data_IF_398452746480
#
_entry.id   IF_398452746480
#
_cell.length_a   1.000
_cell.length_b   1.000
_cell.length_c   1.000
_cell.angle_alpha   90.00
_cell.angle_beta   90.00
_cell.angle_gamma   90.00
#
_symmetry.space_group_name_H-M   'P 1'
#
loop_
_entity.id
_entity.type
_entity.pdbx_description
1 polymer ?
#
# COMPACT_ATOMS: atom_id res chain seq x y z
N UNK A 1 -3.19 18.35 60.26
CA UNK A 1 -3.44 19.74 60.16
C UNK A 1 -2.82 20.73 59.96
N UNK A 2 -3.16 21.95 59.34
CA UNK A 2 -2.56 23.10 59.47
C UNK A 2 -1.36 23.36 58.13
N UNK A 3 -1.19 23.92 57.04
CA UNK A 3 -0.34 24.57 56.44
C UNK A 3 -0.49 26.07 56.55
N UNK A 4 -0.21 26.83 55.88
CA UNK A 4 1.52 26.83 55.05
C UNK A 4 2.45 27.91 56.34
N UNK A 5 3.89 28.41 55.36
CA UNK A 5 4.19 29.32 56.00
C UNK A 5 4.90 30.10 54.55
N UNK A 6 5.14 31.58 54.65
CA UNK A 6 6.13 32.24 53.87
C UNK A 6 6.14 33.47 54.56
N UNK A 7 7.16 34.50 54.27
CA UNK A 7 8.07 34.49 53.71
C UNK A 7 9.48 35.04 54.61
N UNK A 8 10.32 35.75 53.67
CA UNK A 8 9.91 37.24 53.35
C UNK A 8 11.03 38.44 52.11
N UNK A 9 11.06 39.68 51.96
CA UNK A 9 11.21 40.00 50.93
C UNK A 9 12.63 40.86 51.22
N UNK A 10 13.16 40.93 50.27
CA UNK A 10 14.56 42.02 49.81
C UNK A 10 13.62 43.42 48.79
N UNK A 11 14.45 44.47 49.05
CA UNK A 11 14.19 45.89 48.63
C UNK A 11 16.03 46.69 48.38
N UNK A 12 16.11 48.09 47.59
CA UNK A 12 15.49 48.77 46.35
C UNK A 12 16.04 49.01 45.21
N UNK A 13 16.13 50.23 44.46
CA UNK A 13 15.11 50.63 44.22
C UNK A 13 14.92 51.90 43.52
N UNK A 14 15.34 53.47 43.62
CA UNK A 14 14.92 54.28 42.72
C UNK A 14 16.54 54.43 41.71
N UNK A 15 16.49 55.04 41.15
CA UNK A 15 15.84 56.45 40.22
C UNK A 15 16.06 56.28 38.66
N UNK A 16 15.46 57.15 37.82
CA UNK A 16 15.03 58.65 37.68
C UNK A 16 13.64 59.26 37.02
N UNK A 17 14.06 60.15 36.41
CA UNK A 17 13.61 60.80 34.90
C UNK A 17 14.66 61.37 34.25
N UNK A 18 14.65 62.09 32.87
CA UNK A 18 13.49 63.36 32.30
C UNK A 18 13.29 63.11 31.15
N UNK A 19 12.61 63.69 30.17
CA UNK A 19 11.89 63.89 28.91
C UNK A 19 12.87 64.91 27.82
N UNK A 20 12.47 64.58 26.82
CA UNK A 20 12.99 65.64 25.52
C UNK A 20 12.00 65.65 24.14
N UNK A 21 11.81 66.59 23.89
CA UNK A 21 10.71 66.40 22.42
C UNK A 21 12.28 67.08 21.29
N UNK A 22 12.66 66.34 20.39
CA UNK A 22 13.45 66.46 19.03
C UNK A 22 12.59 66.53 17.35
N UNK A 23 12.82 67.58 17.04
CA UNK A 23 12.56 67.64 15.44
C UNK A 23 12.82 66.77 14.16
N UNK A 24 11.89 66.61 13.36
CA UNK A 24 12.37 66.11 11.77
C UNK A 24 13.27 67.35 11.30
N UNK A 25 13.84 66.74 10.44
CA UNK A 25 13.74 66.71 9.12
C UNK A 25 13.21 65.69 8.24
N UNK A 26 12.65 65.75 6.80
CA UNK A 26 13.03 66.36 5.78
C UNK A 26 14.01 66.08 4.50
N UNK A 27 13.71 65.56 3.86
CA UNK A 27 13.28 64.87 3.09
C UNK A 27 13.29 64.65 1.57
N UNK A 28 12.73 63.72 0.80
CA UNK A 28 12.77 63.34 -0.67
C UNK A 28 11.77 62.79 -0.87
N UNK A 29 10.97 62.70 -2.14
CA UNK A 29 9.92 62.32 -3.14
C UNK A 29 10.30 61.42 -3.78
N UNK A 30 9.37 60.19 -3.71
CA UNK A 30 9.53 59.73 -4.96
C UNK A 30 7.98 58.84 -5.47
N UNK A 31 7.44 58.47 -6.91
CA UNK A 31 5.90 58.44 -6.59
C UNK A 31 5.16 57.59 -5.82
N UNK A 32 3.91 58.07 -5.18
CA UNK A 32 3.04 57.37 -4.50
C UNK A 32 1.91 56.64 -5.63
N UNK A 33 2.25 55.03 -5.52
CA UNK A 33 0.86 55.02 -6.37
C UNK A 33 0.86 53.74 -5.43
N UNK A 34 -1.25 54.24 -5.42
CA UNK A 34 -2.27 53.40 -4.70
C UNK A 34 -2.28 51.67 -4.90
N UNK A 35 -1.89 50.62 -4.74
CA UNK A 35 -2.11 49.24 -4.42
C UNK A 35 -3.66 49.07 -4.66
N UNK A 36 -4.96 49.30 -5.41
CA UNK A 36 -6.28 48.86 -5.51
C UNK A 36 -6.12 47.66 -6.64
N UNK A 37 -6.92 46.63 -6.18
CA UNK A 37 -7.61 45.65 -6.33
C UNK A 37 -6.56 44.72 -7.63
N UNK A 38 -5.90 43.70 -6.29
CA UNK A 38 -5.64 42.36 -6.81
C UNK A 38 -6.62 41.80 -6.48
N UNK A 39 -7.08 40.63 -7.79
CA UNK A 39 -8.04 40.46 -7.43
C UNK A 39 -8.36 39.15 -7.08
N UNK A 40 -9.30 38.62 -5.83
CA UNK A 40 -10.09 37.44 -4.67
C UNK A 40 -10.52 36.79 -6.06
N UNK A 41 -9.94 35.84 -6.31
CA UNK A 41 -10.34 34.58 -7.29
C UNK A 41 -10.74 33.50 -6.13
N UNK A 42 -12.22 33.64 -6.33
CA UNK A 42 -12.87 32.04 -5.69
C UNK A 42 -12.82 31.19 -6.60
N UNK A 43 -12.36 30.09 -5.74
CA UNK A 43 -12.81 28.61 -6.49
C UNK A 43 -13.86 27.81 -5.96
N UNK A 44 -14.96 28.04 -6.41
CA UNK A 44 -15.58 26.82 -6.33
C UNK A 44 -15.88 24.80 -6.77
N UNK A 45 -16.00 24.04 -6.13
CA UNK A 45 -16.11 23.10 -6.35
C UNK A 45 -16.71 22.36 -5.64
N UNK A 46 -17.93 21.24 -6.18
CA UNK A 46 -18.89 20.68 -5.77
C UNK A 46 -18.21 19.57 -5.41
N UNK A 47 -18.08 18.61 -4.26
CA UNK A 47 -17.89 17.35 -3.52
C UNK A 47 -18.68 16.61 -3.19
N UNK A 48 -19.34 15.56 -4.02
CA UNK A 48 -20.44 15.44 -2.97
C UNK A 48 -22.11 15.41 -2.89
N UNK A 49 -22.33 16.43 -3.68
CA UNK A 49 -22.99 17.35 -3.67
C UNK A 49 -23.43 18.51 -2.10
N UNK A 50 -22.04 18.86 -1.95
CA UNK A 50 -21.82 19.84 -0.61
C UNK A 50 -20.88 21.02 -1.82
N UNK A 51 -21.15 21.84 -1.55
CA UNK A 51 -20.35 23.77 -2.66
C UNK A 51 -19.04 24.15 -1.17
N UNK A 52 -18.12 23.49 -2.30
CA UNK A 52 -16.95 24.25 -1.04
C UNK A 52 -16.11 25.04 -1.91
N UNK A 53 -16.75 26.36 -0.94
CA UNK A 53 -15.85 27.48 -1.48
C UNK A 53 -14.64 28.06 -0.66
N UNK A 54 -13.46 27.99 -1.89
CA UNK A 54 -12.29 28.31 -1.48
C UNK A 54 -11.56 30.12 -1.53
N UNK A 55 -11.74 30.52 -0.18
CA UNK A 55 -11.28 31.72 -0.63
C UNK A 55 -9.90 32.08 0.05
N UNK A 56 -8.96 31.88 -1.01
CA UNK A 56 -7.59 32.14 -1.07
C UNK A 56 -6.97 33.59 -0.67
N UNK A 57 -6.79 34.91 0.65
CA UNK A 57 -6.44 36.09 0.78
C UNK A 57 -4.71 35.88 1.37
N UNK A 58 -3.83 36.51 0.88
CA UNK A 58 -2.65 36.96 1.32
C UNK A 58 -2.46 37.04 3.14
N UNK A 59 -1.71 36.28 3.69
CA UNK A 59 -1.72 36.79 5.24
C UNK A 59 -0.91 37.99 5.56
N UNK A 60 -1.38 38.80 6.77
CA UNK A 60 -0.66 40.30 7.19
C UNK A 60 -0.04 39.55 8.09
N UNK A 61 1.39 39.79 8.13
CA UNK A 61 2.10 39.88 9.07
C UNK A 61 4.00 39.67 9.05
N UNK A 62 4.83 40.65 9.05
CA UNK A 62 5.67 40.53 9.72
C UNK A 62 6.63 39.29 9.88
N UNK A 63 7.94 39.15 9.13
CA UNK A 63 8.96 38.28 9.82
C UNK A 63 9.77 39.16 10.72
N UNK A 64 10.70 38.48 11.62
CA UNK A 64 11.82 38.78 13.07
C UNK A 64 12.61 39.31 11.44
N UNK A 65 13.36 40.25 12.30
CA UNK A 65 14.68 41.11 11.33
C UNK A 65 15.44 40.13 12.41
N UNK A 66 16.90 39.91 11.14
CA UNK A 66 17.80 39.15 11.74
C UNK A 66 18.85 40.62 12.10
N UNK A 67 19.51 40.18 13.21
CA UNK A 67 20.93 41.10 13.55
C UNK A 67 22.21 41.23 12.64
N UNK A 68 22.96 41.27 11.62
CA UNK A 68 23.67 42.03 11.25
C UNK A 68 25.03 41.25 11.03
N UNK A 69 25.56 41.30 9.76
CA UNK A 69 26.77 41.33 9.77
C UNK A 69 27.23 40.68 8.45
N UNK A 70 28.18 40.58 7.28
CA UNK A 70 28.25 40.20 5.95
C UNK A 70 27.91 40.15 4.91
N UNK A 71 28.49 41.24 4.45
CA UNK A 71 28.65 41.82 2.49
C UNK A 71 27.97 41.50 1.46
N UNK A 72 28.28 41.92 0.65
CA UNK A 72 27.73 42.46 -0.48
C UNK A 72 27.99 40.98 -1.60
N UNK A 73 26.83 41.08 -2.66
CA UNK A 73 27.13 40.47 -4.13
C UNK A 73 27.71 38.62 -3.74
N UNK A 74 27.33 38.22 -5.38
CA UNK A 74 26.93 36.88 -5.43
C UNK A 74 26.27 36.07 -5.10
N UNK A 75 25.25 35.40 -5.96
CA UNK A 75 24.10 35.37 -6.74
C UNK A 75 23.81 34.02 -6.02
N UNK A 76 23.05 33.58 -4.96
CA UNK A 76 23.03 32.47 -4.60
C UNK A 76 20.80 32.04 -5.08
N UNK A 77 21.19 31.86 -6.89
CA UNK A 77 19.87 31.49 -7.17
C UNK A 77 19.77 29.21 -6.07
N UNK A 78 18.56 29.43 -5.81
CA UNK A 78 18.50 27.87 -5.07
C UNK A 78 18.24 26.85 -6.10
N UNK A 79 19.48 26.31 -5.90
CA UNK A 79 19.59 25.03 -6.49
C UNK A 79 19.20 23.90 -6.54
N UNK A 80 19.39 22.88 -7.46
CA UNK A 80 18.50 21.04 -6.94
C UNK A 80 19.15 20.79 -5.96
N UNK A 81 20.27 20.75 -5.78
CA UNK A 81 21.02 20.32 -4.19
C UNK A 81 20.16 20.26 -3.08
N UNK A 82 19.70 21.35 -3.24
CA UNK A 82 18.83 22.01 -1.72
C UNK A 82 17.74 20.42 -1.42
N UNK A 83 16.95 20.60 -2.43
CA UNK A 83 15.62 20.02 -2.69
C UNK A 83 15.47 18.67 -2.37
N UNK A 84 16.54 17.44 -3.52
CA UNK A 84 16.99 16.19 -2.96
C UNK A 84 17.41 16.00 -1.87
N UNK A 85 18.29 16.99 -1.18
CA UNK A 85 18.84 16.80 0.13
C UNK A 85 17.96 16.96 1.18
N UNK A 86 16.95 18.28 1.22
CA UNK A 86 15.97 17.99 1.84
C UNK A 86 15.51 16.66 2.11
N UNK A 87 15.08 16.11 1.18
CA UNK A 87 14.07 15.29 1.19
C UNK A 87 15.05 13.93 1.86
N UNK A 88 16.16 13.59 1.49
CA UNK A 88 16.98 12.75 2.10
C UNK A 88 17.68 13.27 3.46
N UNK A 89 17.69 13.81 4.20
CA UNK A 89 17.60 15.07 4.82
C UNK A 89 16.36 14.27 6.52
N UNK A 90 15.21 15.07 5.90
CA UNK A 90 13.79 14.56 6.68
C UNK A 90 13.91 13.24 6.27
N UNK A 91 13.70 12.26 6.09
CA UNK A 91 13.59 10.59 5.86
C UNK A 91 14.36 10.62 7.26
N UNK A 92 15.71 10.77 7.57
CA UNK A 92 16.06 10.20 8.83
C UNK A 92 14.71 10.85 9.71
N UNK A 93 14.26 11.74 9.77
CA UNK A 93 13.02 11.98 10.95
C UNK A 93 11.58 12.03 10.64
N UNK A 94 11.89 10.43 9.80
CA UNK A 94 10.52 9.84 9.92
C UNK A 94 10.47 9.05 11.29
N UNK A 95 11.15 8.80 12.02
CA UNK A 95 11.16 7.61 12.80
C UNK A 95 10.50 7.99 14.49
N UNK A 96 9.30 9.20 14.42
CA UNK A 96 9.22 9.68 15.91
C UNK A 96 7.48 9.06 15.74
N UNK A 97 7.31 8.47 16.53
CA UNK A 97 5.48 8.22 16.65
C UNK A 97 5.22 9.26 17.70
N UNK A 98 3.95 9.31 18.10
CA UNK A 98 3.69 10.07 19.32
C UNK A 98 2.13 9.24 19.76
N UNK A 99 2.29 8.57 21.29
CA UNK A 99 1.62 7.78 21.93
C UNK A 99 -0.15 7.93 21.97
N UNK A 100 -0.62 9.15 21.27
CA UNK A 100 -1.35 9.30 20.34
C UNK A 100 -2.36 9.17 19.05
N UNK A 101 -1.17 8.54 18.28
CA UNK A 101 -2.31 7.50 16.94
C UNK A 101 -2.66 8.72 16.25
N UNK A 102 -2.43 9.84 15.92
CA UNK A 102 -3.39 10.72 14.96
C UNK A 102 -2.12 11.69 14.19
N UNK A 103 -1.87 11.75 13.11
CA UNK A 103 -1.76 12.50 12.00
C UNK A 103 -1.23 13.93 12.15
N UNK A 104 0.14 13.94 12.75
CA UNK A 104 1.36 14.70 12.49
C UNK A 104 2.06 14.49 11.42
N UNK A 105 2.51 12.96 10.91
CA UNK A 105 3.28 12.99 9.55
C UNK A 105 1.95 13.17 7.95
N UNK A 106 0.77 12.86 8.23
CA UNK A 106 -0.40 12.56 7.60
C UNK A 106 -0.82 13.91 7.11
N UNK A 107 -0.77 14.81 8.01
CA UNK A 107 -0.62 16.23 7.82
C UNK A 107 0.77 17.16 7.57
N UNK A 108 1.51 16.71 7.17
CA UNK A 108 3.22 16.73 6.77
C UNK A 108 3.40 16.38 5.50
N UNK A 109 2.57 15.05 5.03
CA UNK A 109 2.35 14.49 3.68
C UNK A 109 1.26 15.82 2.68
N UNK A 110 0.74 16.26 3.44
CA UNK A 110 -0.39 16.84 2.27
C UNK A 110 -0.03 18.52 2.47
N UNK A 111 0.68 18.96 3.31
CA UNK A 111 1.71 20.42 3.06
C UNK A 111 2.75 20.07 2.51
N UNK A 112 3.14 18.88 2.18
CA UNK A 112 4.60 19.02 1.27
C UNK A 112 3.86 18.60 -0.06
N UNK A 113 2.71 18.51 -0.22
CA UNK A 113 1.81 18.21 -1.70
C UNK A 113 1.29 19.33 -1.48
N UNK A 114 0.64 20.57 -1.31
CA UNK A 114 0.53 21.71 -1.55
C UNK A 114 1.71 22.58 -1.91
N UNK A 115 2.77 22.60 -1.34
CA UNK A 115 4.13 23.35 -1.38
C UNK A 115 4.47 22.90 -3.20
N UNK A 116 4.80 21.46 -3.29
CA UNK A 116 4.86 21.25 -4.83
C UNK A 116 4.19 21.75 -5.94
N UNK A 117 2.49 21.50 -5.59
CA UNK A 117 2.04 21.99 -6.25
C UNK A 117 1.96 23.52 -6.47
N UNK A 118 1.78 24.42 -5.52
CA UNK A 118 2.22 25.84 -5.69
C UNK A 118 3.76 26.25 -6.21
N UNK A 119 4.50 25.61 -6.09
CA UNK A 119 6.05 26.24 -6.69
C UNK A 119 5.95 25.46 -7.82
N UNK A 120 5.33 24.33 -8.75
CA UNK A 120 5.22 23.49 -10.03
C UNK A 120 4.04 25.33 -10.81
N UNK A 121 2.63 25.20 -10.12
CA UNK A 121 2.17 26.43 -10.73
C UNK A 121 3.12 27.70 -10.57
N UNK A 122 3.24 28.01 -9.67
CA UNK A 122 4.61 29.48 -9.78
C UNK A 122 5.53 29.32 -10.83
N UNK A 123 6.49 28.78 -10.90
CA UNK A 123 7.54 27.88 -12.02
C UNK A 123 6.66 27.82 -13.76
N UNK A 124 5.26 27.29 -13.49
CA UNK A 124 4.62 27.21 -15.24
C UNK A 124 4.22 28.33 -15.81
N UNK A 125 3.63 29.36 -14.83
CA UNK A 125 2.88 30.30 -15.39
C UNK A 125 3.90 31.65 -14.76
N UNK A 126 4.89 31.47 -14.89
CA UNK A 126 6.02 32.82 -14.57
C UNK A 126 6.25 33.46 -16.00
N UNK A 127 6.58 32.25 -16.85
CA UNK A 127 6.97 32.82 -18.36
C UNK A 127 6.16 33.65 -18.86
N UNK A 128 4.84 34.04 -18.15
CA UNK A 128 3.28 34.53 -19.35
C UNK A 128 4.06 36.19 -19.46
N UNK A 129 4.26 37.10 -18.46
CA UNK A 129 4.64 38.15 -18.04
C UNK A 129 6.63 38.62 -18.02
N UNK A 130 7.08 38.97 -19.39
CA UNK A 130 8.16 39.74 -18.78
C UNK A 130 9.45 38.65 -19.24
N UNK A 131 10.06 39.03 -20.48
CA UNK A 131 10.87 38.43 -20.91
C UNK A 131 12.22 38.66 -20.39
N UNK A 132 12.79 37.75 -20.36
CA UNK A 132 14.62 37.78 -19.62
C UNK A 132 15.53 37.04 -19.22
N UNK A 133 16.30 36.17 -20.04
CA UNK A 133 17.17 35.83 -20.11
C UNK A 133 17.47 34.62 -18.82
N UNK A 134 17.35 33.21 -18.46
CA UNK A 134 18.12 32.18 -18.00
C UNK A 134 17.03 31.38 -16.59
N UNK A 135 16.93 30.25 -16.95
CA UNK A 135 17.05 29.64 -15.49
C UNK A 135 15.30 28.37 -15.92
N UNK A 136 14.69 28.96 -16.50
CA UNK A 136 13.56 27.74 -16.51
C UNK A 136 14.27 26.09 -16.67
N UNK A 137 13.75 25.20 -15.44
CA UNK A 137 13.84 23.85 -15.77
C UNK A 137 13.05 23.51 -17.47
N UNK A 138 13.64 22.37 -17.17
CA UNK A 138 12.93 21.80 -18.59
C UNK A 138 11.80 20.59 -17.56
N UNK A 139 11.04 20.63 -18.51
CA UNK A 139 9.84 20.04 -18.41
C UNK A 139 9.95 18.77 -17.74
N UNK A 140 11.01 18.06 -18.72
CA UNK A 140 11.30 16.84 -18.12
C UNK A 140 11.86 16.27 -16.89
N UNK A 141 12.46 17.72 -16.30
CA UNK A 141 12.57 17.60 -15.05
C UNK A 141 11.83 17.42 -13.97
N UNK A 142 10.73 18.50 -14.52
CA UNK A 142 9.55 18.92 -13.01
C UNK A 142 8.84 17.44 -13.38
N UNK A 143 8.61 16.94 -14.85
CA UNK A 143 8.26 15.40 -14.41
C UNK A 143 8.76 14.41 -14.12
N UNK A 144 9.86 14.62 -13.58
CA UNK A 144 10.95 13.81 -13.15
C UNK A 144 10.59 14.16 -11.63
N UNK A 145 10.66 14.97 -11.21
CA UNK A 145 10.48 15.23 -9.74
C UNK A 145 8.80 15.14 -9.19
N UNK A 146 8.00 14.68 -10.21
CA UNK A 146 6.49 14.31 -9.49
C UNK A 146 6.84 12.53 -9.36
N UNK A 147 7.18 12.32 -10.96
CA UNK A 147 7.44 10.30 -10.40
C UNK A 147 7.88 10.01 -9.47
N UNK A 148 8.94 10.79 -8.62
CA UNK A 148 9.42 10.29 -7.78
C UNK A 148 8.79 10.72 -6.53
N UNK A 149 7.77 11.92 -6.23
CA UNK A 149 7.20 12.18 -4.78
C UNK A 149 5.52 11.12 -5.18
N UNK A 150 5.70 11.05 -6.22
CA UNK A 150 4.13 9.77 -6.25
C UNK A 150 4.76 8.58 -6.33
N UNK A 151 6.07 7.92 -6.15
CA UNK A 151 6.22 6.53 -5.85
C UNK A 151 6.79 6.71 -4.26
N UNK A 152 7.41 7.72 -4.26
CA UNK A 152 7.33 7.89 -2.66
C UNK A 152 6.07 7.96 -1.53
N UNK A 153 4.92 8.56 -2.18
CA UNK A 153 3.95 8.59 -1.22
C UNK A 153 2.94 7.32 -1.45
N UNK A 154 3.10 6.83 -3.21
CA UNK A 154 2.47 5.22 -2.99
C UNK A 154 2.93 3.80 -2.14
N UNK A 155 4.10 4.10 -1.63
CA UNK A 155 4.78 3.28 -0.85
C UNK A 155 4.07 3.71 1.04
N UNK A 156 4.14 4.94 0.80
CA UNK A 156 3.56 5.75 2.08
C UNK A 156 2.50 4.90 3.05
N UNK A 157 1.44 4.50 2.38
CA UNK A 157 0.39 3.41 2.28
C UNK A 157 -0.84 4.34 3.61
N UNK A 158 -0.58 5.54 3.79
CA UNK A 158 -1.66 6.56 4.06
C UNK A 158 -2.61 6.93 3.34
N UNK A 159 -3.83 7.60 4.34
CA UNK A 159 -5.26 8.11 3.20
C UNK A 159 -4.39 9.42 3.09
N UNK A 160 -3.44 10.21 3.44
CA UNK A 160 -3.34 11.47 3.04
C UNK A 160 -2.42 11.64 1.78
N UNK A 161 -1.23 10.76 2.08
CA UNK A 161 -0.40 10.26 0.62
C UNK A 161 -1.43 9.85 -0.52
N UNK A 162 -2.40 8.92 -0.07
CA UNK A 162 -3.21 8.58 -1.45
C UNK A 162 -3.96 10.01 -1.71
N UNK A 163 -4.68 10.81 -0.87
CA UNK A 163 -5.56 11.82 -1.43
C UNK A 163 -4.19 12.71 -2.36
N UNK A 164 -3.25 12.84 -1.48
CA UNK A 164 -1.98 13.80 -2.44
C UNK A 164 -1.38 13.51 -3.46
N UNK A 165 -1.61 11.93 -4.01
CA UNK A 165 -1.46 11.73 -5.09
C UNK A 165 -2.77 11.99 -5.76
N UNK A 166 -3.40 11.51 -6.26
CA UNK A 166 -4.77 12.41 -6.53
C UNK A 166 -5.42 13.76 -6.70
N UNK A 167 -5.01 14.79 -5.91
CA UNK A 167 -4.55 15.93 -5.95
C UNK A 167 -3.57 16.07 -7.06
N UNK A 168 -2.26 15.76 -7.43
CA UNK A 168 -1.28 15.64 -8.08
C UNK A 168 -1.96 15.10 -9.78
N UNK A 169 -1.97 14.21 -9.62
CA UNK A 169 -3.12 13.79 -10.87
C UNK A 169 -3.77 14.65 -11.12
N UNK A 170 -4.83 15.19 -10.64
CA UNK A 170 -5.98 15.81 -11.04
C UNK A 170 -4.88 17.14 -11.56
N UNK A 171 -3.94 18.16 -10.70
CA UNK A 171 -3.65 19.05 -11.29
C UNK A 171 -2.75 18.50 -13.01
N UNK A 172 -1.98 17.72 -13.04
CA UNK A 172 -1.56 17.23 -14.14
C UNK A 172 -2.46 17.14 -15.52
N UNK A 173 -4.00 16.38 -14.89
CA UNK A 173 -4.81 16.40 -15.83
C UNK A 173 -5.23 17.81 -16.78
N UNK A 174 -5.37 18.81 -15.46
CA UNK A 174 -5.90 20.11 -15.57
C UNK A 174 -4.84 21.11 -16.50
N UNK A 175 -3.74 20.95 -16.13
CA UNK A 175 -2.89 21.48 -16.98
C UNK A 175 -2.46 21.21 -18.57
N UNK A 176 -2.89 20.07 -18.63
CA UNK A 176 -2.51 19.49 -20.24
C UNK A 176 -4.22 19.73 -20.73
N UNK A 177 -5.19 20.23 -20.22
CA UNK A 177 -6.33 20.90 -21.09
C UNK A 177 -5.98 21.87 -20.92
N UNK A 178 -5.27 22.98 -20.10
CA UNK A 178 -5.17 24.20 -20.05
C UNK A 178 -4.55 25.11 -21.13
N UNK A 179 -3.59 23.90 -21.37
CA UNK A 179 -2.51 23.96 -22.83
C UNK A 179 -2.88 23.87 -24.34
N UNK A 180 -4.05 23.42 -24.11
CA UNK A 180 -5.48 23.88 -25.21
C UNK A 180 -5.09 24.95 -26.37
N UNK A 181 -5.31 26.06 -25.37
CA UNK A 181 -5.61 27.70 -25.91
C UNK A 181 -4.44 28.46 -26.47
N UNK A 182 -3.03 27.60 -26.72
CA UNK A 182 -2.13 28.46 -26.87
C UNK A 182 -0.74 28.08 -27.86
N UNK A 183 -0.34 26.97 -26.87
CA UNK A 183 1.01 25.86 -27.26
C UNK A 183 0.45 24.59 -26.33
N UNK A 184 0.61 23.48 -27.47
CA UNK A 184 0.56 22.35 -26.90
C UNK A 184 1.53 21.56 -26.45
N UNK A 185 2.56 22.06 -25.17
CA UNK A 185 3.28 21.29 -24.49
C UNK A 185 2.89 19.80 -24.52
N UNK A 186 3.00 19.16 -25.37
CA UNK A 186 2.36 17.50 -25.31
C UNK A 186 3.63 16.79 -23.87
N UNK A 187 4.37 17.77 -23.77
CA UNK A 187 5.78 16.71 -22.27
C UNK A 187 5.00 17.37 -20.97
N UNK A 188 3.60 18.03 -20.88
CA UNK A 188 3.42 18.31 -19.49
C UNK A 188 1.83 18.12 -19.16
N UNK A 189 1.61 16.07 -19.10
CA UNK A 189 0.65 15.55 -19.09
C UNK A 189 0.83 14.50 -17.83
N UNK A 190 -0.32 13.97 -17.41
CA UNK A 190 0.57 12.82 -16.54
C UNK A 190 0.62 11.43 -17.68
N UNK A 191 1.61 10.42 -16.85
CA UNK A 191 1.59 9.19 -17.86
C UNK A 191 1.24 8.16 -17.20
N UNK A 192 1.32 7.50 -17.99
CA UNK A 192 0.97 5.36 -16.92
C UNK A 192 1.88 5.29 -15.50
N UNK A 193 2.84 6.09 -15.42
CA UNK A 193 3.23 5.80 -13.68
C UNK A 193 2.69 6.74 -13.05
N UNK A 194 1.93 7.92 -13.40
CA UNK A 194 1.28 8.97 -12.54
C UNK A 194 0.04 8.05 -12.06
N UNK A 195 -0.66 7.54 -13.14
CA UNK A 195 -2.35 6.95 -12.90
C UNK A 195 -1.68 5.64 -11.79
N UNK A 196 -0.82 4.51 -12.15
CA UNK A 196 -0.58 3.29 -11.19
C UNK A 196 0.54 3.91 -10.20
N UNK A 197 1.03 4.56 -10.05
CA UNK A 197 1.41 5.46 -8.16
C UNK A 197 -0.14 5.89 -7.60
N UNK A 198 -0.99 6.80 -8.34
CA UNK A 198 -2.02 7.20 -7.75
C UNK A 198 -3.08 5.74 -7.18
N UNK A 199 -3.25 4.48 -8.27
CA UNK A 199 -3.71 3.27 -7.76
C UNK A 199 -3.23 2.94 -6.57
N UNK A 200 -1.92 2.64 -6.78
CA UNK A 200 -1.01 2.03 -5.64
C UNK A 200 -1.54 2.88 -4.42
N UNK A 201 -1.31 3.97 -4.12
CA UNK A 201 -1.75 4.77 -3.09
C UNK A 201 -2.77 4.15 -2.70
N UNK A 202 -3.80 4.49 -3.11
CA UNK A 202 -4.99 3.88 -2.98
C UNK A 202 -5.37 2.75 -2.57
N UNK A 203 -4.62 1.67 -3.22
CA UNK A 203 -4.81 0.12 -2.70
C UNK A 203 -3.83 0.28 -1.94
N UNK A 204 -3.06 0.90 -1.02
CA UNK A 204 -2.35 0.31 -0.12
C UNK A 204 -3.08 1.54 1.69
N UNK A 205 -3.79 2.39 0.73
CA UNK A 205 -4.32 3.15 1.80
C UNK A 205 -4.96 3.33 3.38
N UNK A 206 -5.59 2.00 3.49
CA UNK A 206 -6.10 1.50 4.86
C UNK A 206 -7.68 2.11 4.30
N UNK A 207 -7.92 2.82 3.59
CA UNK A 207 -9.20 3.71 3.64
C UNK A 207 -10.67 2.88 3.25
N UNK A 208 -11.81 2.58 3.70
CA UNK A 208 -12.53 1.77 3.39
C UNK A 208 -13.50 1.91 1.85
N UNK A 209 -13.41 3.11 1.29
CA UNK A 209 -13.38 2.99 0.04
C UNK A 209 -12.00 2.87 -1.04
N UNK A 210 -11.21 2.60 -0.62
CA UNK A 210 -9.86 2.36 -1.13
C UNK A 210 -10.09 1.87 -2.25
N UNK A 211 -11.06 0.30 -2.99
CA UNK A 211 -11.18 0.02 -4.51
C UNK A 211 -11.60 0.62 -5.08
N UNK A 212 -12.76 1.23 -4.42
CA UNK A 212 -13.71 2.26 -5.39
C UNK A 212 -12.91 3.33 -6.06
N UNK A 213 -12.02 4.06 -5.18
CA UNK A 213 -11.50 5.22 -5.58
C UNK A 213 -10.32 4.58 -6.27
N UNK A 214 -9.57 3.25 -6.77
CA UNK A 214 -8.71 2.91 -7.48
C UNK A 214 -9.28 2.68 -8.95
N UNK A 215 -10.66 1.96 -8.55
CA UNK A 215 -11.52 1.96 -9.49
C UNK A 215 -11.97 2.72 -10.30
N UNK A 216 -12.00 4.05 -9.63
CA UNK A 216 -12.74 5.50 -10.23
C UNK A 216 -11.38 6.09 -11.05
N UNK A 217 -10.41 5.72 -10.73
CA UNK A 217 -8.70 6.83 -10.76
C UNK A 217 -8.78 5.19 -12.46
N UNK A 218 -8.54 4.00 -11.95
CA UNK A 218 -8.52 3.66 -13.71
C UNK A 218 -9.62 3.68 -14.51
N UNK A 219 -10.82 3.75 -13.91
CA UNK A 219 -12.03 4.71 -14.73
C UNK A 219 -11.53 5.93 -15.72
N UNK A 220 -10.85 6.93 -15.02
CA UNK A 220 -10.31 7.60 -15.57
C UNK A 220 -9.23 8.16 -16.78
N UNK A 221 -7.91 6.84 -16.37
CA UNK A 221 -7.88 6.60 -17.25
C UNK A 221 -8.30 5.80 -18.52
N UNK A 222 -8.73 4.79 -18.43
CA UNK A 222 -10.06 4.19 -19.34
C UNK A 222 -10.63 5.44 -20.47
N UNK A 223 -10.92 5.99 -19.93
CA UNK A 223 -11.49 7.44 -20.30
C UNK A 223 -10.46 8.82 -21.02
N UNK A 224 -9.40 8.03 -21.09
CA UNK A 224 -8.10 9.14 -21.49
C UNK A 224 -7.68 8.95 -22.44
N UNK A 225 -8.05 10.02 -23.67
CA UNK A 225 -7.26 9.65 -24.91
C UNK A 225 -5.80 9.96 -24.90
N UNK A 226 -5.30 10.54 -23.86
CA UNK A 226 -3.77 10.56 -24.18
C UNK A 226 -3.13 9.40 -22.84
N UNK A 227 -3.58 8.61 -22.03
CA UNK A 227 -2.91 7.23 -21.76
C UNK A 227 -3.64 6.05 -21.43
N UNK A 228 -3.81 5.41 -22.37
CA UNK A 228 -4.10 3.98 -22.01
C UNK A 228 -3.12 3.14 -21.16
N UNK A 229 -4.46 2.34 -20.13
CA UNK A 229 -4.37 1.49 -18.71
C UNK A 229 -3.58 0.34 -19.85
N UNK A 230 -2.73 -0.27 -18.58
CA UNK A 230 -2.00 -1.25 -19.16
C UNK A 230 -2.05 -2.21 -18.05
N UNK A 231 -1.97 -3.74 -18.28
CA UNK A 231 -2.18 -4.68 -17.06
C UNK A 231 -1.74 -4.61 -15.83
N UNK A 232 -0.71 -3.46 -15.50
CA UNK A 232 -0.62 -3.34 -14.30
C UNK A 232 -1.32 -2.54 -13.64
N UNK A 233 -2.15 -1.51 -14.28
CA UNK A 233 -3.55 -0.93 -13.85
C UNK A 233 -4.42 -1.56 -13.08
N UNK A 234 -4.70 -2.66 -14.02
CA UNK A 234 -5.72 -3.64 -13.99
C UNK A 234 -5.74 -4.60 -12.74
N UNK A 235 -4.60 -4.90 -12.64
CA UNK A 235 -3.93 -6.00 -11.22
C UNK A 235 -3.38 -5.21 -10.04
N UNK A 236 -3.38 -4.15 -10.16
CA UNK A 236 -3.25 -3.18 -8.91
C UNK A 236 -4.11 -3.16 -8.59
N UNK A 237 -5.63 -2.76 -9.30
CA UNK A 237 -7.35 -2.39 -8.73
C UNK A 237 -7.88 -3.45 -8.41
N UNK A 238 -7.23 -4.70 -8.79
CA UNK A 238 -7.85 -6.57 -8.44
C UNK A 238 -7.12 -6.65 -7.29
N UNK A 239 -6.01 -6.39 -6.92
CA UNK A 239 -5.08 -6.81 -5.75
C UNK A 239 -5.73 -5.74 -4.73
N UNK A 240 -6.54 -4.74 -4.84
CA UNK A 240 -7.06 -3.84 -4.04
C UNK A 240 -8.40 -4.11 -3.82
N UNK A 241 -9.02 -4.80 -4.48
CA UNK A 241 -10.36 -5.55 -4.63
C UNK A 241 -10.20 -7.34 -3.22
N UNK A 242 -9.21 -7.57 -3.86
CA UNK A 242 -8.62 -9.30 -3.78
C UNK A 242 -8.42 -8.72 -1.89
N UNK A 243 -7.58 -7.56 -1.23
CA UNK A 243 -7.38 -7.29 -0.07
C UNK A 243 -8.24 -6.61 0.44
N UNK A 244 -9.28 -6.39 0.26
CA UNK A 244 -10.26 -5.49 1.23
C UNK A 244 -11.35 -5.94 1.63
N UNK A 245 -12.26 -5.46 2.55
CA UNK A 245 -13.21 -5.75 3.22
C UNK A 245 -14.99 -5.48 2.71
N UNK A 246 -14.46 -5.05 1.13
CA UNK A 246 -15.74 -4.63 0.55
C UNK A 246 -16.53 -5.92 0.16
N UNK A 247 -17.87 -6.11 -0.51
CA UNK A 247 -18.55 -7.29 -0.24
C UNK A 247 -18.77 -7.29 -2.01
N UNK A 248 -18.74 -8.60 -2.13
CA UNK A 248 -18.93 -9.00 -3.66
C UNK A 248 -17.65 -8.54 -4.21
N UNK A 249 -16.18 -8.68 -3.48
CA UNK A 249 -15.01 -7.98 -4.06
C UNK A 249 -14.37 -9.05 -4.87
N UNK A 250 -14.90 -10.06 -5.00
CA UNK A 250 -14.28 -11.07 -5.88
C UNK A 250 -15.04 -10.98 -7.45
N UNK A 251 -16.37 -11.31 -7.12
CA UNK A 251 -17.28 -10.96 -8.65
C UNK A 251 -16.81 -9.55 -9.38
N UNK A 252 -16.29 -8.34 -8.24
CA UNK A 252 -16.06 -6.92 -9.46
C UNK A 252 -14.39 -7.41 -9.92
N UNK A 253 -13.41 -8.34 -9.10
CA UNK A 253 -12.04 -8.51 -9.06
C UNK A 253 -12.15 -9.49 -10.50
N UNK A 254 -13.40 -10.72 -10.54
CA UNK A 254 -13.63 -11.28 -11.75
C UNK A 254 -14.01 -10.21 -13.26
N UNK A 255 -14.57 -9.32 -13.28
CA UNK A 255 -15.41 -8.14 -14.04
C UNK A 255 -14.63 -7.63 -14.80
N UNK A 256 -13.11 -7.23 -13.45
CA UNK A 256 -12.14 -6.64 -14.35
C UNK A 256 -11.11 -7.50 -15.26
N UNK A 257 -11.00 -8.72 -14.54
CA UNK A 257 -10.35 -9.82 -15.75
C UNK A 257 -10.91 -10.36 -16.79
N UNK A 258 -11.80 -10.00 -17.55
CA UNK A 258 -13.11 -10.58 -18.14
C UNK A 258 -12.77 -9.24 -19.00
N UNK A 259 -12.56 -7.78 -18.03
CA UNK A 259 -12.35 -6.82 -19.33
C UNK A 259 -11.10 -6.47 -19.84
N UNK A 260 -10.15 -7.27 -18.97
CA UNK A 260 -8.63 -7.02 -20.10
C UNK A 260 -8.22 -7.68 -20.62
N UNK A 261 -9.06 -9.09 -20.47
CA UNK A 261 -8.91 -10.14 -21.05
C UNK A 261 -9.55 -10.10 -22.72
N UNK A 262 -10.89 -9.31 -22.90
CA UNK A 262 -11.84 -8.86 -23.72
C UNK A 262 -11.11 -7.74 -24.80
N UNK A 263 -10.56 -6.75 -24.16
CA UNK A 263 -9.68 -5.63 -24.45
C UNK A 263 -8.51 -6.21 -25.40
N UNK A 264 -7.71 -7.29 -24.47
CA UNK A 264 -6.60 -8.25 -25.00
C UNK A 264 -7.23 -8.55 -26.70
N UNK A 265 -8.48 -9.64 -26.66
CA UNK A 265 -8.81 -9.96 -27.60
C UNK A 265 -9.52 -9.16 -28.80
N UNK A 266 -9.78 -7.95 -28.58
CA UNK A 266 -9.90 -6.87 -29.60
C UNK A 266 -8.27 -6.18 -30.09
N UNK A 267 -7.29 -6.42 -29.38
CA UNK A 267 -5.87 -6.85 -29.96
C UNK A 267 -4.81 -5.26 -28.92
N UNK A 268 -5.53 -5.65 -28.04
CA UNK A 268 -4.81 -4.80 -27.03
C UNK A 268 -3.29 -5.28 -26.62
N UNK A 269 -2.36 -5.50 -26.96
CA UNK A 269 -1.37 -5.82 -26.37
C UNK A 269 -0.70 -5.35 -25.34
N UNK A 270 -1.08 -4.01 -24.72
CA UNK A 270 -1.10 -3.59 -23.24
C UNK A 270 -1.64 -3.85 -22.18
N UNK A 271 -2.43 -4.92 -22.15
CA UNK A 271 -3.57 -5.41 -21.22
C UNK A 271 -3.66 -7.34 -21.37
N UNK A 272 -2.40 -7.61 -22.22
CA UNK A 272 -2.61 -9.29 -22.26
C UNK A 272 -2.48 -9.91 -21.07
N UNK A 273 -3.69 -10.56 -19.93
CA UNK A 273 -3.44 -11.23 -18.90
C UNK A 273 -2.26 -12.78 -18.77
N UNK A 274 -1.77 -11.88 -17.41
CA UNK A 274 -0.39 -12.84 -17.12
C UNK A 274 -1.44 -13.39 -16.00
N UNK A 275 0.02 -14.68 -15.41
CA UNK A 275 -0.81 -15.78 -14.10
C UNK A 275 -0.67 -14.51 -13.16
N UNK A 276 0.06 -13.46 -12.65
CA UNK A 276 -0.29 -12.49 -11.47
C UNK A 276 -1.77 -11.79 -11.35
N UNK A 277 -2.45 -11.72 -12.76
CA UNK A 277 -3.25 -11.18 -12.87
C UNK A 277 -4.61 -12.13 -12.23
N UNK A 278 -4.59 -13.41 -12.63
CA UNK A 278 -5.27 -14.37 -12.41
C UNK A 278 -4.89 -14.94 -10.96
N UNK A 279 -3.44 -14.71 -10.38
CA UNK A 279 -3.46 -15.09 -9.14
C UNK A 279 -4.29 -14.24 -8.46
N UNK A 280 -4.20 -12.94 -8.32
CA UNK A 280 -4.92 -11.46 -7.63
C UNK A 280 -6.68 -12.12 -7.82
N UNK A 281 -7.39 -12.45 -8.93
CA UNK A 281 -8.66 -12.83 -8.66
C UNK A 281 -8.62 -14.17 -7.56
N UNK A 282 -7.74 -15.03 -8.26
CA UNK A 282 -8.06 -16.35 -7.38
C UNK A 282 -7.75 -16.34 -6.00
N UNK A 283 -7.03 -15.25 -5.27
CA UNK A 283 -7.19 -14.50 -4.28
C UNK A 283 -8.31 -13.80 -3.56
N UNK A 284 -8.95 -13.37 -4.32
CA UNK A 284 -9.69 -12.55 -4.41
C UNK A 284 -10.99 -13.29 -4.19
N UNK A 285 -11.20 -14.91 -4.51
CA UNK A 285 -12.34 -15.60 -4.87
C UNK A 285 -11.77 -16.65 -3.20
N UNK A 286 -10.54 -16.66 -3.29
CA UNK A 286 -10.20 -17.71 -2.14
C UNK A 286 -10.64 -16.88 -0.63
N UNK A 287 -10.35 -15.20 -0.65
CA UNK A 287 -10.83 -14.50 0.88
C UNK A 287 -13.01 -14.32 0.82
N UNK A 288 -13.26 -14.85 -0.48
CA UNK A 288 -14.92 -14.58 -0.52
C UNK A 288 -15.33 -16.29 0.22
N UNK A 289 -14.26 -17.10 -0.20
CA UNK A 289 -14.73 -18.32 0.62
C UNK A 289 -14.11 -18.96 2.05
N UNK A 290 -13.55 -17.49 2.48
CA UNK A 290 -12.95 -17.65 3.86
C UNK A 290 -14.34 -16.71 4.26
N UNK A 291 -14.80 -15.13 3.75
CA UNK A 291 -16.18 -14.54 4.45
C UNK A 291 -17.32 -15.39 4.82
N UNK A 292 -17.82 -16.47 3.91
CA UNK A 292 -18.94 -16.88 3.75
C UNK A 292 -19.93 -16.60 2.85
N UNK A 293 -19.15 -16.39 1.46
CA UNK A 293 -19.96 -16.44 0.53
C UNK A 293 -19.71 -17.63 -0.45
N UNK A 294 -21.65 -17.99 -0.82
CA UNK A 294 -21.34 -19.23 -1.65
C UNK A 294 -21.50 -18.48 -2.65
N UNK A 295 -20.72 -20.18 -3.32
CA UNK A 295 -20.73 -20.12 -5.04
C UNK A 295 -18.91 -20.22 -5.14
N UNK A 296 -17.98 -19.54 -4.43
CA UNK A 296 -17.02 -19.27 -3.92
C UNK A 296 -15.48 -19.73 -4.21
N UNK A 297 -15.64 -21.02 -4.14
CA UNK A 297 -14.68 -21.99 -4.08
C UNK A 297 -15.23 -22.53 -5.61
N UNK A 298 -16.24 -22.66 -6.06
CA UNK A 298 -16.61 -23.11 -7.26
C UNK A 298 -15.93 -21.89 -8.64
N UNK A 299 -16.00 -20.91 -8.29
CA UNK A 299 -15.42 -19.75 -8.91
C UNK A 299 -13.85 -20.22 -8.83
N UNK A 300 -13.76 -20.19 -7.75
CA UNK A 300 -11.80 -20.36 -7.84
C UNK A 300 -11.48 -21.69 -8.83
N UNK A 301 -12.20 -22.39 -8.40
CA UNK A 301 -11.76 -24.04 -9.60
C UNK A 301 -12.01 -23.79 -10.81
N UNK A 302 -13.46 -23.19 -11.37
CA UNK A 302 -13.83 -22.18 -12.72
C UNK A 302 -12.47 -21.68 -13.34
N UNK A 303 -12.29 -20.96 -12.19
CA UNK A 303 -10.49 -19.63 -13.01
C UNK A 303 -9.73 -20.54 -13.08
N UNK A 304 -9.13 -21.41 -12.20
CA UNK A 304 -8.22 -22.49 -11.92
C UNK A 304 -8.07 -23.13 -13.48
N UNK A 305 -9.13 -23.76 -13.55
CA UNK A 305 -9.51 -24.53 -14.94
C UNK A 305 -9.07 -24.07 -16.06
N UNK A 306 -9.87 -22.65 -16.07
CA UNK A 306 -9.45 -22.27 -17.22
C UNK A 306 -7.85 -21.26 -17.37
N UNK A 307 -7.09 -21.13 -16.49
CA UNK A 307 -5.91 -21.42 -16.59
C UNK A 307 -5.26 -22.46 -17.09
N UNK A 308 -5.12 -23.52 -16.86
CA UNK A 308 -4.96 -24.75 -17.37
C UNK A 308 -5.16 -25.02 -18.53
N UNK A 309 -6.54 -24.75 -19.39
CA UNK A 309 -7.42 -24.78 -20.77
C UNK A 309 -6.04 -23.68 -21.74
N UNK A 310 -5.96 -22.62 -20.95
CA UNK A 310 -5.35 -21.76 -21.72
C UNK A 310 -3.81 -22.03 -21.90
N UNK A 311 -3.47 -22.83 -20.78
CA UNK A 311 -1.83 -23.43 -20.82
C UNK A 311 -1.88 -24.62 -21.57
N UNK A 312 -2.89 -25.24 -21.96
CA UNK A 312 -3.06 -25.77 -22.85
C UNK A 312 -3.37 -25.73 -24.43
N UNK A 313 -3.98 -24.87 -24.29
CA UNK A 313 -4.43 -24.07 -26.13
C UNK A 313 -2.80 -23.44 -26.34
N UNK A 314 -2.43 -22.89 -25.60
CA UNK A 314 -0.91 -22.34 -26.58
C UNK A 314 -1.38 -20.77 -27.58
N UNK A 315 -2.69 -20.27 -27.15
CA UNK A 315 -3.00 -19.23 -27.34
C UNK A 315 -2.51 -18.00 -27.25
N UNK A 316 -1.15 -18.26 -27.80
CA UNK A 316 -0.38 -16.77 -27.15
C UNK A 316 -0.12 -15.94 -25.76
N UNK A 317 -1.40 -16.48 -25.16
CA UNK A 317 -0.60 -15.91 -23.71
C UNK A 317 -0.02 -17.08 -22.94
N UNK A 318 0.95 -16.74 -22.60
CA UNK A 318 1.64 -17.52 -21.37
C UNK A 318 1.23 -17.47 -19.93
N UNK A 319 -0.14 -17.69 -19.84
CA UNK A 319 -0.52 -18.13 -18.17
C UNK A 319 -0.59 -19.37 -18.10
N UNK A 320 0.34 -19.96 -16.70
CA UNK A 320 0.27 -21.07 -16.77
C UNK A 320 -0.18 -20.90 -14.87
N UNK A 321 -1.10 -21.84 -14.61
CA UNK A 321 -1.03 -22.09 -13.27
C UNK A 321 0.19 -22.25 -12.13
N UNK A 322 0.43 -21.70 -10.96
CA UNK A 322 1.75 -21.89 -10.15
C UNK A 322 0.65 -22.47 -9.03
N UNK A 323 2.18 -22.93 -8.01
CA UNK A 323 1.58 -23.06 -6.92
C UNK A 323 0.92 -21.77 -5.87
N UNK A 324 0.86 -21.01 -6.22
CA UNK A 324 0.12 -19.95 -6.00
C UNK A 324 -1.58 -20.07 -6.06
N UNK A 325 -1.51 -20.23 -7.57
CA UNK A 325 -3.33 -20.75 -7.88
C UNK A 325 -3.55 -21.56 -7.26
N UNK A 326 -2.67 -22.73 -7.48
CA UNK A 326 -3.62 -23.89 -6.75
C UNK A 326 -3.64 -23.57 -5.24
N UNK A 327 -2.93 -23.15 -4.57
CA UNK A 327 -2.83 -22.46 -2.87
C UNK A 327 -3.99 -21.74 -2.94
N UNK A 328 -4.28 -20.85 -3.53
CA UNK A 328 -5.63 -20.23 -3.76
C UNK A 328 -6.96 -21.11 -3.34
N UNK A 329 -7.04 -22.05 -4.71
CA UNK A 329 -7.96 -22.68 -4.47
C UNK A 329 -8.05 -23.80 -3.61
N UNK A 330 -6.68 -24.70 -2.86
CA UNK A 330 -6.87 -25.14 -1.41
C UNK A 330 -7.32 -24.68 -0.65
N UNK A 331 -7.18 -23.42 -0.28
CA UNK A 331 -7.65 -22.34 0.56
C UNK A 331 -9.30 -22.52 0.80
N UNK A 332 -9.98 -22.03 -0.55
CA UNK A 332 -10.93 -22.16 -0.84
C UNK A 332 -11.89 -23.32 -0.46
N UNK A 333 -11.43 -24.21 -1.30
CA UNK A 333 -11.87 -25.57 -1.23
C UNK A 333 -11.87 -25.86 0.34
N UNK A 334 -10.63 -25.76 0.98
CA UNK A 334 -10.56 -26.27 2.69
C UNK A 334 -11.51 -24.94 3.32
N UNK A 335 -11.84 -24.27 3.10
CA UNK A 335 -12.62 -23.15 3.95
C UNK A 335 -14.69 -23.55 3.67
N UNK A 336 -14.82 -24.18 2.45
CA UNK A 336 -15.78 -24.22 2.40
C UNK A 336 -16.19 -25.22 2.51
N UNK A 337 -15.52 -26.51 1.49
CA UNK A 337 -15.95 -27.98 1.46
C UNK A 337 -15.52 -29.25 2.71
N UNK A 338 -14.35 -28.49 3.52
CA UNK A 338 -13.91 -28.63 4.18
C UNK A 338 -12.59 -29.54 4.41
N UNK A 339 -11.81 -30.39 5.03
CA UNK A 339 -10.78 -30.66 4.91
C UNK A 339 -10.12 -32.06 4.46
N UNK A 340 -11.52 -32.91 3.79
CA UNK A 340 -11.98 -33.98 3.11
C UNK A 340 -11.35 -33.88 1.67
N UNK A 341 -12.05 -32.83 1.05
CA UNK A 341 -11.84 -32.23 -0.27
C UNK A 341 -10.84 -31.19 -0.74
N UNK A 342 -9.98 -30.87 0.52
CA UNK A 342 -8.71 -30.03 0.54
C UNK A 342 -7.47 -30.83 0.54
N UNK A 343 -7.40 -32.17 1.41
CA UNK A 343 -6.87 -33.78 1.09
C UNK A 343 -6.84 -34.28 -0.33
N UNK A 344 -7.68 -34.75 -0.83
CA UNK A 344 -8.13 -34.89 -2.46
C UNK A 344 -7.41 -33.72 -3.14
N UNK A 345 -7.77 -32.65 -3.14
CA UNK A 345 -6.93 -31.78 -4.16
C UNK A 345 -5.67 -31.56 -4.17
N UNK A 346 -5.21 -31.82 -2.71
CA UNK A 346 -3.47 -31.80 -2.17
C UNK A 346 -3.27 -33.05 -3.02
N UNK A 347 -3.78 -34.20 -2.96
CA UNK A 347 -3.08 -35.35 -3.33
C UNK A 347 -3.56 -35.55 -4.87
N UNK A 348 -4.05 -34.56 -5.71
CA UNK A 348 -4.21 -34.09 -7.16
C UNK A 348 -3.11 -33.15 -7.65
N UNK A 349 -2.98 -32.27 -6.83
CA UNK A 349 -1.29 -31.65 -6.65
C UNK A 349 0.04 -32.02 -6.91
N UNK A 350 -0.11 -33.39 -5.95
CA UNK A 350 0.90 -34.38 -5.48
C UNK A 350 0.67 -35.30 -7.15
N UNK A 351 0.14 -35.89 -7.57
CA UNK A 351 -0.04 -36.98 -9.06
C UNK A 351 0.04 -35.87 -10.00
N UNK A 352 -0.33 -34.61 -10.44
CA UNK A 352 0.26 -33.80 -11.31
C UNK A 352 1.43 -33.52 -11.64
N UNK A 353 2.14 -33.31 -10.02
CA UNK A 353 3.89 -33.32 -10.44
C UNK A 353 4.18 -34.47 -10.95
N UNK A 354 4.28 -35.60 -10.02
CA UNK A 354 4.25 -36.94 -10.50
C UNK A 354 4.14 -37.45 -12.11
N UNK A 355 3.45 -36.62 -12.53
CA UNK A 355 2.82 -36.74 -14.30
C UNK A 355 3.57 -35.59 -15.14
N UNK A 356 4.51 -35.25 -13.85
CA UNK A 356 6.04 -34.28 -15.15
C UNK A 356 4.95 -32.41 -14.45
N UNK A 357 4.45 -32.46 -14.21
CA UNK A 357 3.81 -30.95 -14.02
C UNK A 357 4.60 -29.85 -12.58
N UNK A 358 5.94 -29.82 -12.88
CA UNK A 358 6.95 -28.80 -12.40
C UNK A 358 6.09 -27.55 -11.70
N UNK A 359 5.59 -27.17 -12.32
CA UNK A 359 5.08 -25.35 -11.61
C UNK A 359 3.99 -25.99 -10.35
N UNK A 360 3.36 -27.07 -10.82
CA UNK A 360 2.67 -27.19 -9.65
C UNK A 360 2.91 -28.09 -8.28
N UNK A 361 3.74 -28.38 -8.22
CA UNK A 361 4.28 -28.91 -6.72
C UNK A 361 4.23 -28.51 -5.99
N UNK A 362 3.59 -29.27 -4.42
CA UNK A 362 3.10 -28.50 -3.52
C UNK A 362 4.31 -28.28 -2.80
N UNK A 363 3.97 -26.95 -1.64
CA UNK A 363 5.22 -26.60 -0.66
C UNK A 363 4.57 -26.68 0.37
N UNK A 364 5.30 -26.15 1.47
CA UNK A 364 4.70 -25.18 3.05
C UNK A 364 3.47 -25.63 3.00
N UNK A 365 3.31 -24.19 2.32
CA UNK A 365 2.11 -23.94 2.38
C UNK A 365 1.24 -24.66 1.91
N UNK A 366 0.64 -25.01 1.48
CA UNK A 366 0.03 -26.17 0.61
C UNK A 366 -0.50 -27.42 1.83
N UNK A 367 0.45 -28.27 2.25
CA UNK A 367 0.17 -28.65 3.45
C UNK A 367 -0.29 -28.23 4.35
N UNK A 368 0.03 -26.79 4.94
CA UNK A 368 -0.14 -26.30 6.26
C UNK A 368 -2.01 -25.94 5.52
N UNK A 369 -2.46 -25.85 4.30
CA UNK A 369 -3.48 -25.33 4.30
C UNK A 369 -4.79 -26.46 4.74
N UNK A 370 -4.65 -27.39 4.38
CA UNK A 370 -5.25 -28.84 4.73
C UNK A 370 -5.03 -29.45 6.31
N UNK A 371 -4.19 -29.20 6.62
CA UNK A 371 -3.51 -29.44 8.18
C UNK A 371 -4.15 -28.47 8.67
N UNK A 372 -4.12 -26.76 8.84
CA UNK A 372 -5.03 -26.00 9.26
C UNK A 372 -6.84 -26.34 9.26
N UNK A 373 -6.75 -27.26 8.10
CA UNK A 373 -8.23 -27.43 7.80
C UNK A 373 -9.15 -28.88 8.77
N UNK A 374 -8.30 -29.57 8.86
CA UNK A 374 -8.34 -31.01 9.75
C UNK A 374 -8.32 -30.11 11.19
N UNK A 375 -6.97 -29.69 11.56
CA UNK A 375 -6.92 -28.96 12.98
C UNK A 375 -8.49 -27.99 13.58
N UNK A 376 -8.81 -27.24 12.31
CA UNK A 376 -9.79 -26.49 13.07
C UNK A 376 -11.24 -27.12 13.35
N UNK A 377 -10.79 -28.45 12.93
CA UNK A 377 -12.24 -29.31 13.14
C UNK A 377 -12.14 -30.30 14.41
N UNK A 378 -10.76 -29.59 14.88
CA UNK A 378 -10.46 -31.24 15.87
C UNK A 378 -10.16 -32.65 15.41
N UNK A 379 -10.01 -32.59 14.65
CA UNK A 379 -9.38 -34.15 13.52
C UNK A 379 -8.06 -34.23 13.16
N UNK A 380 -7.19 -34.63 14.74
CA UNK A 380 -5.95 -35.16 14.76
C UNK A 380 -5.49 -35.81 13.75
N UNK A 381 -6.24 -37.07 13.44
CA UNK A 381 -5.47 -38.17 12.82
C UNK A 381 -5.44 -37.69 11.51
N UNK A 382 -6.48 -36.72 11.17
CA UNK A 382 -6.75 -35.92 9.82
C UNK A 382 -5.10 -35.11 9.91
N UNK A 383 -5.40 -34.20 10.65
CA UNK A 383 -4.03 -33.28 10.31
C UNK A 383 -2.49 -34.04 10.88
N UNK A 384 -2.45 -35.37 11.36
CA UNK A 384 -1.33 -35.75 11.06
C UNK A 384 -0.62 -36.63 10.10
N UNK A 385 -2.02 -37.76 9.66
CA UNK A 385 -1.77 -38.11 8.25
C UNK A 385 -0.76 -36.98 6.70
N UNK A 386 -1.91 -35.90 7.00
CA UNK A 386 -1.15 -34.43 6.11
C UNK A 386 0.39 -34.09 6.25
N UNK A 387 0.43 -34.18 7.69
CA UNK A 387 1.56 -33.61 8.39
C UNK A 387 2.91 -34.83 8.17
N UNK A 388 2.91 -36.23 8.28
CA UNK A 388 3.30 -37.17 7.91
C UNK A 388 3.20 -37.42 5.93
N UNK A 389 2.46 -36.96 5.22
CA UNK A 389 2.96 -36.93 3.68
C UNK A 389 3.92 -35.27 3.68
N UNK A 390 3.95 -34.37 4.02
CA UNK A 390 4.71 -33.25 4.02
C UNK A 390 5.99 -33.59 4.74
N UNK A 391 6.00 -34.31 5.35
CA UNK A 391 7.40 -34.94 6.06
C UNK A 391 8.32 -35.88 4.67
N UNK A 392 7.58 -36.92 4.67
CA UNK A 392 7.93 -37.97 3.01
C UNK A 392 8.06 -37.26 2.04
N UNK A 393 7.13 -36.43 1.67
CA UNK A 393 7.42 -34.97 0.38
C UNK A 393 9.09 -34.24 0.47
N UNK A 394 8.97 -33.64 2.03
CA UNK A 394 10.02 -33.10 1.98
C UNK A 394 11.50 -33.74 2.46
N UNK A 395 11.66 -35.34 2.68
CA UNK A 395 12.70 -36.10 3.01
C UNK A 395 12.94 -37.07 2.35
N UNK A 396 12.07 -37.59 2.16
CA UNK A 396 12.09 -39.10 0.98
C UNK A 396 12.17 -38.64 -0.44
N UNK A 397 11.17 -37.29 -0.83
CA UNK A 397 11.12 -37.05 -2.39
C UNK A 397 11.71 -35.77 -2.78
N UNK A 398 13.00 -35.29 -1.48
CA UNK A 398 13.95 -33.98 -1.57
C UNK A 398 13.08 -33.11 -1.97
N UNK A 399 11.66 -32.49 -1.56
CA UNK A 399 10.76 -31.25 -1.59
C UNK A 399 11.53 -30.63 -0.51
N UNK A 400 12.65 -29.57 -0.88
CA UNK A 400 13.06 -28.55 0.04
C UNK A 400 12.05 -27.82 0.64
N UNK A 401 10.89 -27.28 -0.82
CA UNK A 401 9.80 -26.16 -0.54
C UNK A 401 9.00 -26.85 0.28
N UNK A 402 8.15 -28.01 0.12
CA UNK A 402 7.52 -28.62 1.26
C UNK A 402 7.90 -29.26 3.12
N UNK A 403 9.12 -28.70 3.27
CA UNK A 403 9.98 -28.87 4.55
C UNK A 403 8.81 -28.46 5.65
N UNK A 404 8.51 -29.38 6.76
CA UNK A 404 7.77 -28.98 7.53
C UNK A 404 8.16 -27.84 8.44
N UNK A 405 7.43 -26.44 8.89
CA UNK A 405 7.58 -25.30 9.31
C UNK A 405 7.23 -25.28 10.45
N UNK A 406 7.37 -24.82 12.08
CA UNK A 406 6.56 -24.03 13.05
C UNK A 406 5.70 -24.08 13.11
N UNK A 407 4.43 -23.47 11.70
CA UNK A 407 2.98 -23.68 11.66
C UNK A 407 2.63 -24.63 11.46
N UNK A 408 3.35 -25.64 10.56
CA UNK A 408 2.43 -26.79 10.92
C UNK A 408 2.42 -27.51 12.09
N UNK A 409 3.41 -27.80 12.77
CA UNK A 409 3.36 -28.25 14.11
C UNK A 409 2.64 -27.42 14.89
N UNK A 410 2.63 -26.26 14.69
CA UNK A 410 1.49 -25.67 15.33
C UNK A 410 0.02 -25.76 15.88
N UNK A 411 -0.25 -26.10 14.32
CA UNK A 411 -1.42 -26.76 13.70
C UNK A 411 -2.08 -28.05 14.30
N UNK A 412 -0.91 -28.71 14.41
CA UNK A 412 -1.43 -30.04 15.29
C UNK A 412 -1.62 -29.81 16.54
N UNK A 413 -0.55 -29.22 17.36
CA UNK A 413 -1.08 -29.16 18.35
C UNK A 413 -1.99 -28.42 18.81
N UNK A 414 -3.03 -27.43 18.27
CA UNK A 414 -3.92 -26.95 18.01
C UNK A 414 -4.82 -27.55 17.64
N UNK A 415 -5.05 -28.66 16.79
CA UNK A 415 -5.66 -29.97 16.61
C UNK A 415 -6.09 -30.66 17.96
N UNK A 416 -4.92 -30.57 18.89
CA UNK A 416 -4.57 -31.88 19.81
C UNK A 416 -5.41 -30.86 21.27
N UNK A 417 -5.04 -29.54 21.63
CA UNK A 417 -5.43 -28.84 22.40
C UNK A 417 -7.76 -29.22 22.41
N UNK A 418 -7.59 -29.61 21.23
CA UNK A 418 -9.38 -29.06 20.56
C UNK A 418 -10.04 -30.51 20.68
N UNK A 419 -9.27 -31.90 20.52
CA UNK A 419 -9.20 -32.88 20.33
C UNK A 419 -10.53 -33.05 22.03
N UNK A 420 -10.16 -33.03 22.60
CA UNK A 420 -10.58 -34.13 24.17
C UNK A 420 -9.69 -35.08 24.40
N UNK A 421 -8.56 -35.33 23.94
CA UNK A 421 -8.32 -36.83 23.93
C UNK A 421 -7.68 -36.82 25.63
N UNK A 422 -7.50 -37.42 26.65
CA UNK A 422 -7.29 -37.22 27.71
C UNK A 422 -5.36 -37.72 27.49
N UNK A 423 -5.01 -38.13 26.01
CA UNK A 423 -3.45 -38.45 26.04
C UNK A 423 -3.28 -37.22 25.27
N UNK A 424 -3.83 -36.04 25.26
CA UNK A 424 -3.60 -34.86 24.07
C UNK A 424 -2.42 -34.49 24.59
N UNK A 425 -1.91 -34.12 26.11
CA UNK A 425 -0.86 -33.84 26.76
C UNK A 425 0.53 -34.55 26.28
N UNK A 426 0.40 -35.88 26.61
CA UNK A 426 1.65 -36.73 26.14
C UNK A 426 1.57 -36.44 24.66
N UNK A 427 0.86 -36.71 23.45
CA UNK A 427 0.94 -36.29 21.90
C UNK A 427 1.40 -35.22 22.24
N UNK A 428 1.17 -34.11 22.68
CA UNK A 428 1.39 -33.00 22.47
C UNK A 428 2.93 -32.42 22.80
N UNK A 429 3.41 -32.91 23.51
CA UNK A 429 5.47 -32.93 23.97
C UNK A 429 5.55 -34.17 23.07
N UNK A 430 5.17 -35.45 22.84
CA UNK A 430 5.73 -35.85 21.53
C UNK A 430 6.09 -35.05 20.30
N UNK A 431 4.85 -34.33 19.93
CA UNK A 431 4.77 -33.43 18.58
C UNK A 431 6.18 -32.28 18.49
N UNK A 432 5.71 -31.22 20.01
CA UNK A 432 6.91 -30.74 20.28
C UNK A 432 8.44 -30.91 20.18
N UNK A 433 8.87 -32.60 20.71
CA UNK A 433 9.99 -33.10 21.16
C UNK A 433 10.77 -33.50 19.56
N UNK A 434 9.50 -33.83 18.36
CA UNK A 434 9.88 -33.93 17.42
C UNK A 434 10.22 -32.60 16.34
N UNK A 435 9.24 -31.67 16.63
CA UNK A 435 9.62 -30.41 16.18
C UNK A 435 11.48 -29.91 16.42
N UNK A 436 11.50 -30.38 17.76
CA UNK A 436 12.90 -30.12 18.56
C UNK A 436 14.27 -30.77 17.98
N UNK A 437 13.63 -31.87 17.84
CA UNK A 437 14.79 -32.65 17.22
C UNK A 437 14.95 -32.34 15.71
N UNK A 438 13.79 -32.18 14.52
CA UNK A 438 14.30 -31.65 13.37
C UNK A 438 14.88 -30.22 13.21
N UNK A 439 14.85 -29.54 14.13
CA UNK A 439 14.92 -28.49 14.48
C UNK A 439 16.92 -27.91 14.48
N UNK A 440 17.13 -29.20 15.32
CA UNK A 440 18.61 -29.87 16.07
C UNK A 440 19.48 -30.35 14.35
N UNK A 441 18.58 -30.87 13.84
CA UNK A 441 19.58 -31.87 12.99
C UNK A 441 19.31 -31.02 11.42
N UNK A 442 18.52 -29.86 11.21
CA UNK A 442 18.12 -28.87 10.19
C UNK A 442 19.02 -27.64 10.45
N UNK A 443 19.13 -27.27 11.31
CA UNK A 443 19.22 -25.76 12.07
C UNK A 443 18.65 -24.78 11.62
N UNK A 444 17.13 -24.81 10.99
CA UNK A 444 16.62 -24.32 10.50
C UNK A 444 15.52 -23.66 11.79
N UNK A 445 15.69 -21.92 11.66
CA UNK A 445 15.16 -21.12 12.83
C UNK A 445 13.81 -21.40 12.28
N UNK A 446 13.18 -21.67 11.43
CA UNK A 446 11.78 -21.41 11.11
C UNK A 446 10.93 -22.55 11.17
N UNK A 447 11.75 -23.85 12.09
CA UNK A 447 11.57 -25.48 12.53
C UNK A 447 11.71 -25.09 14.13
N UNK A 448 12.35 -23.91 14.50
CA UNK A 448 12.45 -23.39 16.29
C UNK A 448 10.75 -23.40 17.00
N UNK A 449 10.57 -24.40 18.19
CA UNK A 449 9.50 -23.85 18.67
C UNK A 449 9.33 -22.70 19.23
N UNK A 450 8.08 -21.82 18.91
CA UNK A 450 8.03 -20.31 19.06
C UNK A 450 6.98 -20.41 20.36
N UNK A 451 6.12 -19.25 21.41
CA UNK A 451 5.44 -19.56 22.14
C UNK A 451 4.53 -19.71 21.69
N UNK A 452 3.68 -19.81 20.23
CA UNK A 452 2.32 -20.66 20.21
C UNK A 452 2.07 -21.44 20.01
N UNK A 453 3.59 -22.70 20.16
CA UNK A 453 3.46 -24.43 20.27
C UNK A 453 3.27 -24.46 21.65
N UNK A 454 4.83 -23.95 22.60
CA UNK A 454 4.41 -23.80 24.41
C UNK A 454 2.79 -23.76 24.78
N UNK A 455 2.21 -22.65 24.19
CA UNK A 455 1.00 -22.40 24.53
C UNK A 455 -0.04 -23.32 24.19
N UNK A 456 -0.20 -24.14 23.10
CA UNK A 456 -0.70 -24.85 22.54
C UNK A 456 -0.29 -26.10 23.22
N UNK A 457 0.78 -26.41 23.76
CA UNK A 457 0.79 -27.91 24.31
C UNK A 457 0.07 -27.44 26.13
N UNK A 458 0.29 -26.14 26.92
CA UNK A 458 -0.44 -26.26 28.07
C UNK A 458 -1.75 -26.11 27.92
N UNK A 459 -2.51 -25.61 26.66
CA UNK A 459 -3.60 -25.84 26.49
C UNK A 459 -4.11 -27.35 26.35
N UNK A 460 -3.39 -28.29 25.81
CA UNK A 460 -3.18 -29.98 25.72
C UNK A 460 -3.57 -30.34 27.29
N UNK A 461 -2.87 -29.79 28.13
CA UNK A 461 -2.56 -30.65 29.30
C UNK A 461 -3.63 -29.76 30.70
N UNK A 462 -4.21 -28.55 29.87
CA UNK A 462 -5.42 -28.23 30.81
C UNK A 462 -6.58 -28.68 30.25
N UNK A 463 -6.94 -29.33 29.05
CA UNK A 463 -7.81 -29.83 28.80
C UNK A 463 -8.03 -31.43 29.13
N UNK A 464 -6.98 -31.87 29.00
CA UNK A 464 -6.68 -33.70 29.09
C UNK A 464 -7.20 -33.77 30.64
N UNK A 465 -8.58 -33.10 30.94
CA UNK A 465 -9.15 -33.67 32.43
C UNK A 465 -10.70 -34.11 32.16
#
# INVERSE_FOLDING_TARGET
SGAPAQPPRGREGIIGRDGGRGRRPSGCHGPNVQPRDLGVVELRIEIGGTEVGIRAAPPPGRFPEDRGGGDRDGSLRPDAFGFATCYRAHHRTACLEDDRGNDKASAASLRKANGVLRLAREELFHDADGGGGGGGRTVEALMSDFDVVLDGWSKEGTKEAALACERMLLFLEAVSKEAVHGKRSKKLGPNASCYNAVINAWARSGDPRRCERAEAVLSRMIKSDAVAPNILSFTTVISSYANSGHRNAAGKAQALLEKCTDEHRAGNRELAPDTVVFNAVLNAWSKAAAKGEEGAAAEAERLLGRMEDLSRSGDGLYIRPDVRSYNHVLSAVAKRRGPREAEKFLHGMIEAHERGESDVRPNALSFTIVIDAWANRGQTDGANRVLEAMERDAFERGNAESRPTARAYTSILVALSKSGDPRSGDRAEAVLGRMSALHAESGDRDMKPGTRAYNAVINCFANAR
#
